data_IF_710598364181
#
_entry.id   IF_710598364181
#
_cell.length_a   1.000
_cell.length_b   1.000
_cell.length_c   1.000
_cell.angle_alpha   90.00
_cell.angle_beta   90.00
_cell.angle_gamma   90.00
#
_symmetry.space_group_name_H-M   'P 1'
#
loop_
_entity.id
_entity.type
_entity.pdbx_description
1 polymer ?
#
# COMPACT_ATOMS: atom_id res chain seq x y z
N UNK A 1 -4.42 9.67 -18.14
CA UNK A 1 -4.96 9.30 -16.44
C UNK A 1 -5.22 7.72 -16.34
N UNK A 2 -5.04 6.61 -16.92
CA UNK A 2 -4.49 5.94 -16.97
C UNK A 2 -3.67 5.29 -15.65
N UNK A 3 -2.69 5.58 -15.69
CA UNK A 3 -1.88 5.69 -14.57
C UNK A 3 -2.20 5.53 -12.65
N UNK A 4 -3.17 6.84 -13.15
CA UNK A 4 -3.69 6.95 -11.73
C UNK A 4 -4.76 6.65 -10.97
N UNK A 5 -5.28 5.68 -12.03
CA UNK A 5 -6.44 4.94 -11.18
C UNK A 5 -5.72 3.27 -11.01
N UNK A 6 -4.34 3.37 -11.48
CA UNK A 6 -3.93 2.07 -10.95
C UNK A 6 -3.13 2.40 -9.32
N UNK A 7 -3.44 3.77 -9.70
CA UNK A 7 -2.45 4.41 -7.72
C UNK A 7 -3.50 4.13 -6.89
N UNK A 8 -4.69 4.79 -7.54
CA UNK A 8 -5.87 5.17 -6.38
C UNK A 8 -6.64 3.59 -6.01
N UNK A 9 -6.44 2.74 -7.08
CA UNK A 9 -6.85 0.97 -6.47
C UNK A 9 -6.17 1.01 -5.40
N UNK A 10 -5.57 1.48 -4.65
CA UNK A 10 -4.45 0.73 -3.84
C UNK A 10 -5.35 1.41 -2.24
N UNK A 11 -6.42 2.71 -2.72
CA UNK A 11 -6.69 3.23 -1.21
C UNK A 11 -7.57 2.25 -1.00
N UNK A 12 -9.12 1.51 -1.60
CA UNK A 12 -9.84 1.30 -0.86
C UNK A 12 -9.68 -0.19 -0.37
N UNK A 13 -8.22 -0.83 -1.05
CA UNK A 13 -7.67 -1.63 -0.05
C UNK A 13 -6.89 -1.64 0.33
N UNK A 14 -6.36 -0.56 0.98
CA UNK A 14 -5.47 -0.49 2.48
C UNK A 14 -6.52 -0.22 3.25
N UNK A 15 -8.18 0.47 3.20
CA UNK A 15 -8.86 0.55 4.02
C UNK A 15 -9.54 -0.68 4.27
N UNK A 16 -9.85 -1.41 3.74
CA UNK A 16 -10.02 -2.77 4.36
C UNK A 16 -9.44 -3.71 5.42
N UNK A 17 -7.86 -3.18 4.97
CA UNK A 17 -6.83 -3.85 5.84
C UNK A 17 -6.93 -3.00 7.38
N UNK A 18 -7.18 -1.71 7.15
CA UNK A 18 -6.92 -0.93 8.34
C UNK A 18 -8.65 -1.14 9.00
N UNK A 19 -9.59 -1.53 8.42
CA UNK A 19 -11.03 -1.57 8.93
C UNK A 19 -11.60 -2.95 9.50
N UNK A 20 -10.47 -3.72 8.81
CA UNK A 20 -10.74 -5.51 9.24
C UNK A 20 -9.79 -5.24 10.72
N UNK A 21 -8.32 -4.92 10.92
CA UNK A 21 -7.84 -4.88 11.89
C UNK A 21 -8.76 -4.82 12.96
N UNK A 22 -9.05 -3.39 13.03
CA UNK A 22 -9.42 -2.22 14.01
C UNK A 22 -10.77 -3.41 14.52
N UNK A 23 -11.40 -4.43 13.47
CA UNK A 23 -12.64 -5.18 13.86
C UNK A 23 -12.29 -5.85 14.90
N UNK A 24 -11.15 -6.94 14.54
CA UNK A 24 -9.93 -7.84 15.01
C UNK A 24 -9.63 -7.06 16.28
N UNK A 25 -9.41 -6.24 16.83
CA UNK A 25 -8.48 -5.81 18.07
C UNK A 25 -9.89 -5.09 18.91
N UNK A 26 -11.24 -5.19 18.25
CA UNK A 26 -12.36 -4.40 19.17
C UNK A 26 -12.61 -3.34 18.91
N UNK A 27 -11.33 -2.47 18.53
CA UNK A 27 -11.46 -0.67 18.79
C UNK A 27 -12.36 -0.14 17.89
N UNK A 28 -12.81 1.09 17.59
CA UNK A 28 -13.49 1.52 17.55
C UNK A 28 -13.28 2.72 16.37
N UNK A 29 -13.68 3.09 15.15
CA UNK A 29 -13.74 4.21 14.22
C UNK A 29 -13.55 5.23 14.87
N UNK A 30 -12.60 6.21 15.39
CA UNK A 30 -12.09 7.34 16.11
C UNK A 30 -11.56 8.15 15.31
N UNK A 31 -11.03 9.13 16.30
CA UNK A 31 -10.96 10.36 15.21
C UNK A 31 -9.08 10.22 15.30
N UNK A 32 -8.10 9.64 16.07
CA UNK A 32 -6.96 9.06 16.06
C UNK A 32 -7.19 8.07 14.82
N UNK A 33 -8.37 6.95 15.05
CA UNK A 33 -8.17 6.08 13.62
C UNK A 33 -7.93 6.34 12.27
N UNK A 34 -9.07 7.80 12.30
CA UNK A 34 -9.04 8.33 10.56
C UNK A 34 -7.70 8.97 10.76
N UNK A 35 -6.66 9.88 11.40
CA UNK A 35 -5.57 10.43 11.80
C UNK A 35 -4.85 9.06 10.93
N UNK A 36 -4.91 7.64 11.68
CA UNK A 36 -4.09 6.40 11.13
C UNK A 36 -4.57 6.23 9.41
N UNK A 37 -5.66 6.23 9.58
CA UNK A 37 -6.21 6.13 7.81
C UNK A 37 -5.43 6.75 6.78
N UNK A 38 -5.51 8.50 7.37
CA UNK A 38 -5.04 9.53 6.09
C UNK A 38 -3.03 8.98 6.02
N UNK A 39 -2.73 8.79 7.18
CA UNK A 39 -1.20 8.52 6.78
C UNK A 39 -1.05 6.41 5.77
N UNK A 40 -1.81 5.60 6.57
CA UNK A 40 -1.78 4.74 5.90
C UNK A 40 -2.27 4.82 3.99
N UNK A 41 -3.07 5.60 3.34
CA UNK A 41 -3.63 6.38 2.25
C UNK A 41 -1.96 7.34 1.97
N UNK A 42 -1.47 7.88 2.60
CA UNK A 42 -0.19 8.81 1.84
C UNK A 42 0.98 7.55 1.87
N UNK A 43 1.11 6.30 2.22
CA UNK A 43 2.48 5.12 2.24
C UNK A 43 1.22 4.70 1.00
N UNK A 44 0.19 3.92 0.81
CA UNK A 44 -0.22 3.26 -0.28
C UNK A 44 -0.39 4.17 -1.51
N UNK A 45 -0.52 5.22 -1.66
CA UNK A 45 -0.37 6.08 -2.57
C UNK A 45 1.23 5.85 -3.04
N UNK A 46 2.12 6.04 -2.26
CA UNK A 46 3.42 6.40 -2.25
C UNK A 46 3.87 4.97 -2.89
N UNK A 47 3.51 3.82 -2.24
CA UNK A 47 4.16 2.71 -3.41
C UNK A 47 3.41 2.23 -4.21
N UNK A 48 2.27 2.72 -4.37
CA UNK A 48 1.55 2.39 -5.91
C UNK A 48 2.26 3.40 -7.26
N UNK A 49 2.43 4.85 -6.69
CA UNK A 49 3.19 5.51 -7.58
C UNK A 49 4.46 5.15 -7.70
N UNK A 50 5.47 4.71 -6.92
CA UNK A 50 6.65 4.81 -7.01
C UNK A 50 7.02 3.11 -8.12
N UNK A 51 6.09 2.09 -7.61
CA UNK A 51 5.65 1.08 -8.63
C UNK A 51 5.68 1.37 -10.16
N UNK A 52 4.58 2.11 -10.20
CA UNK A 52 3.99 2.43 -11.56
C UNK A 52 4.56 3.07 -12.59
N UNK A 53 5.66 4.07 -11.51
CA UNK A 53 6.66 5.06 -12.46
C UNK A 53 7.95 3.89 -12.85
N UNK A 54 8.22 2.86 -11.86
CA UNK A 54 9.04 2.02 -12.00
C UNK A 54 8.77 1.22 -13.31
N UNK A 55 8.03 0.63 -13.52
CA UNK A 55 6.97 0.08 -14.68
C UNK A 55 6.91 0.72 -16.01
N UNK A 56 6.65 1.79 -15.65
CA UNK A 56 6.81 3.05 -16.55
C UNK A 56 7.89 3.36 -17.21
N UNK A 57 9.31 3.26 -16.51
CA UNK A 57 10.84 3.59 -16.92
C UNK A 57 10.94 2.29 -17.54
N UNK A 58 11.04 1.31 -17.08
CA UNK A 58 11.50 -0.11 -17.79
C UNK A 58 10.84 -0.58 -18.88
N UNK A 59 9.80 -0.30 -19.09
CA UNK A 59 9.36 0.04 -21.03
C UNK A 59 9.99 1.02 -21.18
N UNK A 60 9.96 2.14 -21.50
CA UNK A 60 10.77 3.60 -21.80
C UNK A 60 12.17 2.27 -22.79
N UNK A 61 12.35 1.73 -20.99
CA UNK A 61 13.88 0.45 -21.93
C UNK A 61 13.88 -0.73 -22.54
N UNK A 62 12.84 -0.53 -23.30
CA UNK A 62 12.28 -1.46 -23.81
C UNK A 62 11.60 -2.86 -24.04
N UNK A 63 11.49 -3.06 -22.13
CA UNK A 63 10.92 -4.28 -21.71
C UNK A 63 8.93 -4.25 -22.36
N UNK A 64 8.95 -5.41 -22.69
CA UNK A 64 7.71 -5.81 -22.78
C UNK A 64 6.37 -6.04 -21.33
N UNK A 65 4.93 -5.41 -21.84
CA UNK A 65 4.35 -5.39 -20.84
C UNK A 65 4.56 -5.92 -19.41
N UNK A 66 4.27 -7.70 -19.70
CA UNK A 66 4.39 -8.02 -19.17
C UNK A 66 5.65 -8.28 -17.95
N UNK A 67 6.98 -8.28 -18.79
CA UNK A 67 7.98 -8.67 -18.40
C UNK A 67 8.44 -7.30 -17.22
N UNK A 68 8.17 -5.93 -17.80
CA UNK A 68 8.16 -4.61 -16.80
C UNK A 68 7.74 -4.75 -15.92
N UNK A 69 6.36 -5.44 -15.80
CA UNK A 69 5.51 -5.42 -14.66
C UNK A 69 5.93 -6.72 -14.26
N UNK A 70 6.61 -7.59 -13.69
CA UNK A 70 7.26 -8.89 -13.34
C UNK A 70 8.50 -8.46 -12.13
N UNK A 71 9.39 -7.81 -13.52
CA UNK A 71 10.44 -6.88 -12.61
C UNK A 71 10.36 -5.81 -11.61
N UNK A 72 9.48 -4.90 -12.53
CA UNK A 72 8.81 -3.92 -11.52
C UNK A 72 8.56 -4.38 -10.40
N UNK A 73 7.67 -5.61 -9.96
CA UNK A 73 7.18 -6.03 -8.86
C UNK A 73 8.50 -6.56 -7.75
N UNK A 74 9.31 -7.74 -8.72
CA UNK A 74 10.41 -8.19 -7.96
C UNK A 74 11.50 -7.13 -7.81
N UNK A 75 11.40 -5.97 -7.80
CA UNK A 75 12.62 -4.75 -7.36
C UNK A 75 12.01 -4.21 -6.39
N UNK A 76 10.32 -3.97 -6.57
CA UNK A 76 9.70 -3.27 -5.23
C UNK A 76 9.75 -4.32 -4.38
N UNK A 77 9.89 -5.56 -4.22
CA UNK A 77 9.40 -6.59 -2.86
C UNK A 77 10.30 -5.45 -1.65
N UNK A 78 11.53 -5.79 -1.94
CA UNK A 78 12.36 -5.55 -0.86
C UNK A 78 12.65 -4.15 -0.65
N UNK A 79 11.75 -3.44 -1.08
CA UNK A 79 11.23 -1.31 -0.52
C UNK A 79 10.32 -1.81 0.51
N UNK A 80 9.16 -2.23 0.13
CA UNK A 80 7.91 -2.16 0.15
C UNK A 80 8.12 -3.07 1.80
N UNK A 81 8.79 -4.09 1.71
CA UNK A 81 9.16 -4.80 2.79
C UNK A 81 9.53 -4.26 4.02
N UNK A 82 10.45 -3.42 3.32
CA UNK A 82 11.47 -2.26 4.08
C UNK A 82 10.32 -1.27 4.93
N UNK A 83 9.72 -0.68 4.27
CA UNK A 83 8.80 0.04 4.94
C UNK A 83 7.91 -0.70 5.54
N UNK A 84 7.52 -1.77 5.42
CA UNK A 84 6.05 -2.62 6.94
C UNK A 84 7.05 -3.31 7.41
N UNK A 85 8.14 -3.71 7.49
CA UNK A 85 8.82 -3.83 8.75
C UNK A 85 9.24 -2.45 9.53
N UNK A 86 9.61 -1.66 9.00
CA UNK A 86 9.94 -0.48 9.73
C UNK A 86 8.87 -0.13 10.38
N UNK A 87 7.83 0.44 9.83
CA UNK A 87 6.43 0.94 10.00
C UNK A 87 5.49 0.59 11.25
N UNK A 88 5.69 -1.39 11.19
CA UNK A 88 4.99 -2.40 12.05
C UNK A 88 5.83 -2.47 13.27
N UNK A 89 7.29 -2.15 13.13
CA UNK A 89 8.30 -2.75 14.30
C UNK A 89 7.89 -0.66 15.12
N UNK A 90 7.73 -0.09 14.34
CA UNK A 90 7.87 1.17 15.68
C UNK A 90 6.75 1.70 15.80
N UNK A 91 5.36 0.82 15.19
CA UNK A 91 3.91 1.17 16.25
C UNK A 91 4.07 0.12 16.84
N UNK A 92 4.30 -0.89 16.63
CA UNK A 92 4.16 -2.09 16.94
C UNK A 92 4.02 -2.11 18.95
N UNK A 93 4.54 -1.16 19.37
CA UNK A 93 4.14 -1.18 21.20
C UNK A 93 3.59 0.01 21.35
N UNK A 94 2.89 0.98 20.89
CA UNK A 94 1.42 1.77 20.42
C UNK A 94 0.31 0.64 20.25
N UNK A 95 0.24 -0.29 19.99
CA UNK A 95 -1.01 -1.52 19.78
C UNK A 95 -1.12 -1.96 21.34
N UNK A 96 -0.03 -1.87 22.17
CA UNK A 96 -0.14 -2.82 23.65
C UNK A 96 0.09 -1.99 24.59
N UNK A 97 0.02 -0.12 24.33
CA UNK A 97 -0.28 0.71 25.28
C UNK A 97 -0.99 0.69 26.26
N UNK A 98 -1.23 0.75 27.19
CA UNK A 98 -2.40 0.53 28.58
C UNK A 98 -2.56 1.79 29.37
N UNK A 99 -1.96 2.83 29.36
CA UNK A 99 -1.26 4.10 30.21
C UNK A 99 -2.42 5.08 29.81
N UNK A 100 -2.25 6.17 30.12
CA UNK A 100 -2.81 7.58 29.86
C UNK A 100 -2.40 7.72 28.66
N UNK A 101 -3.79 8.03 27.13
CA UNK A 101 -3.30 8.46 26.21
C UNK A 101 -3.02 7.02 24.68
N UNK A 102 -3.23 6.27 25.32
CA UNK A 102 -3.47 4.60 24.65
C UNK A 102 -4.93 5.05 23.48
N UNK A 103 -5.98 5.71 24.54
CA UNK A 103 -7.08 5.78 23.41
C UNK A 103 -6.91 6.53 22.28
N UNK A 104 -5.84 7.24 21.95
CA UNK A 104 -5.29 8.04 21.15
C UNK A 104 -4.55 6.89 20.48
N UNK A 105 -3.37 6.52 20.63
CA UNK A 105 -2.74 6.04 20.08
C UNK A 105 -2.59 4.52 19.77
N UNK A 106 -3.22 3.82 20.31
CA UNK A 106 -3.80 2.35 20.12
C UNK A 106 -4.66 1.99 18.64
N UNK A 107 -5.73 2.67 18.73
CA UNK A 107 -6.55 2.71 17.29
C UNK A 107 -5.87 3.34 16.11
N UNK A 108 -4.90 4.49 16.13
CA UNK A 108 -4.07 4.80 15.06
C UNK A 108 -2.99 3.39 14.67
N UNK A 109 -2.68 3.57 15.85
CA UNK A 109 -1.21 2.54 15.69
C UNK A 109 -1.60 1.17 15.00
N UNK A 110 -2.71 0.29 14.92
CA UNK A 110 -3.24 -0.46 14.85
C UNK A 110 -4.20 -0.77 13.57
N UNK A 111 -4.98 0.60 12.53
CA UNK A 111 -5.28 1.05 11.39
C UNK A 111 -3.93 0.78 10.60
N UNK A 112 -2.66 1.96 10.84
CA UNK A 112 -1.33 1.71 10.01
C UNK A 112 -1.19 0.51 9.91
N UNK A 113 -0.81 -0.28 10.72
CA UNK A 113 -0.46 -1.78 10.73
C UNK A 113 -0.98 -2.85 10.30
N UNK A 114 -2.59 -2.37 10.17
CA UNK A 114 -3.02 -3.54 9.71
C UNK A 114 -3.46 -2.94 7.98
N UNK A 115 -3.57 -1.76 7.68
CA UNK A 115 -3.73 -1.27 6.13
C UNK A 115 -2.18 -1.58 5.71
N UNK A 116 -1.10 -1.24 6.08
CA UNK A 116 -0.05 -1.88 5.65
C UNK A 116 0.32 -3.07 4.87
N UNK A 117 -0.33 -4.41 5.85
CA UNK A 117 -0.32 -5.67 5.73
C UNK A 117 -1.14 -5.93 4.50
N UNK A 118 -2.67 -5.45 4.95
CA UNK A 118 -2.96 -5.63 3.40
C UNK A 118 -2.40 -5.06 2.16
N UNK A 119 -2.27 -3.85 2.37
CA UNK A 119 -1.82 -2.79 1.12
C UNK A 119 -0.55 -3.57 0.85
N UNK A 120 0.53 -3.68 1.49
CA UNK A 120 1.69 -4.46 0.97
C UNK A 120 1.62 -5.94 -0.34
N UNK A 121 1.10 -6.98 0.57
CA UNK A 121 0.47 -8.15 0.07
C UNK A 121 -0.11 -7.86 -1.15
N UNK A 122 -1.60 -7.44 -1.38
CA UNK A 122 -2.26 -6.51 -2.31
C UNK A 122 -1.25 -6.11 -3.23
N UNK A 123 -0.17 -4.87 -2.91
CA UNK A 123 0.38 -4.40 -3.99
C UNK A 123 1.50 -5.05 -4.92
N UNK A 124 2.08 -5.92 -3.78
CA UNK A 124 3.04 -6.73 -4.64
C UNK A 124 2.08 -7.58 -5.67
N UNK A 125 0.92 -8.40 -5.30
CA UNK A 125 0.33 -9.23 -6.20
C UNK A 125 -0.55 -8.67 -7.08
N UNK A 126 -1.55 -7.77 -6.77
CA UNK A 126 -3.04 -7.26 -7.19
C UNK A 126 -2.15 -6.31 -8.64
N UNK A 127 -1.47 -5.38 -8.40
CA UNK A 127 -0.43 -4.56 -9.03
C UNK A 127 -0.20 -4.97 -10.53
N UNK A 128 0.74 -5.95 -9.94
CA UNK A 128 1.26 -6.90 -11.29
C UNK A 128 0.41 -7.49 -12.18
N UNK A 129 -0.66 -8.39 -11.64
CA UNK A 129 -1.49 -9.13 -11.73
C UNK A 129 -2.46 -8.09 -12.88
N UNK A 130 -2.50 -6.98 -12.41
CA UNK A 130 -3.68 -5.53 -13.01
C UNK A 130 -3.15 -4.99 -13.85
N UNK A 131 -1.83 -5.08 -14.20
CA UNK A 131 -0.83 -4.04 -15.05
C UNK A 131 -1.22 -4.33 -16.27
N UNK A 132 -1.10 -6.08 -17.00
CA UNK A 132 -1.41 -6.65 -17.86
C UNK A 132 -2.59 -5.97 -18.67
N UNK A 133 -3.75 -6.03 -17.50
CA UNK A 133 -5.13 -6.47 -18.21
C UNK A 133 -5.79 -4.44 -18.43
N UNK A 134 -4.78 -3.50 -17.72
CA UNK A 134 -5.07 -1.92 -18.03
C UNK A 134 -3.98 -1.53 -18.82
N UNK A 135 -3.29 -2.38 -18.99
CA UNK A 135 -1.77 -1.10 -19.71
C UNK A 135 -1.61 -1.83 -21.31
N UNK A 136 -2.90 -2.97 -21.63
CA UNK A 136 -3.24 -3.34 -23.45
C UNK A 136 -3.20 -2.78 -24.42
N UNK A 137 -3.40 -1.19 -24.25
CA UNK A 137 -3.66 -0.26 -24.96
C UNK A 137 -2.95 1.22 -25.07
N UNK A 138 -1.80 1.09 -24.79
CA UNK A 138 -0.75 2.24 -25.01
C UNK A 138 0.23 1.17 -26.21
N UNK A 139 -0.33 1.26 -27.06
CA UNK A 139 0.48 1.53 -28.38
C UNK A 139 1.80 2.00 -28.34
N UNK A 140 3.32 1.82 -28.11
CA UNK A 140 4.30 2.58 -28.44
C UNK A 140 4.05 2.81 -30.03
N UNK A 141 3.99 4.10 -30.13
CA UNK A 141 3.92 4.32 -31.18
C UNK A 141 5.67 4.71 -31.48
N UNK A 142 6.50 4.47 -32.46
CA UNK A 142 7.80 4.68 -32.66
C UNK A 142 7.49 5.90 -33.63
#
# INVERSE_FOLDING_TARGET
>A
MQKASLIILNIPLALVGGLVALFLTGENLSVPSSVGFIALFGIAVGNGLVLVSHIGHLRLHGLEVVEASIQGACDRLRPVLMTAMTTGLGLLPLVFSTGTGSEVQRPLAIVVIGGLISSTFLTLFAIPAFYGWFVKKERVEF
#
